data_IF_116367401863
#
_entry.id   IF_116367401863
#
_cell.length_a   1.000
_cell.length_b   1.000
_cell.length_c   1.000
_cell.angle_alpha   90.00
_cell.angle_beta   90.00
_cell.angle_gamma   90.00
#
_symmetry.space_group_name_H-M   'P 1'
#
loop_
_entity.id
_entity.type
_entity.pdbx_description
1 polymer ?
#
# COMPACT_ATOMS: atom_id res chain seq x y z
N UNK A 1 -4.89 27.24 -2.17
CA UNK A 1 -3.80 26.53 -0.45
C UNK A 1 -2.11 26.36 -1.06
N UNK A 2 -2.13 26.21 -2.50
CA UNK A 2 -0.65 25.94 -3.39
C UNK A 2 0.14 27.40 -3.39
N UNK A 3 0.08 28.19 -2.85
CA UNK A 3 1.04 29.39 -2.96
C UNK A 3 1.99 29.57 -2.20
N UNK A 4 1.40 29.51 -0.70
CA UNK A 4 2.13 30.30 0.21
C UNK A 4 3.98 29.21 0.40
N UNK A 5 4.19 27.70 -0.05
CA UNK A 5 5.35 28.04 -0.45
C UNK A 5 6.42 27.89 -1.03
N UNK A 6 6.17 28.45 -2.09
CA UNK A 6 6.90 29.36 -3.69
C UNK A 6 7.22 30.32 -2.95
N UNK A 7 6.64 31.61 -2.08
CA UNK A 7 6.94 32.66 -1.12
C UNK A 7 7.50 32.44 -0.53
N UNK A 8 7.79 30.88 0.35
CA UNK A 8 9.04 31.19 1.59
C UNK A 8 10.72 30.45 0.57
N UNK A 9 10.33 29.94 -0.74
CA UNK A 9 11.04 29.79 -1.38
C UNK A 9 12.33 31.23 -1.94
N UNK A 10 11.53 31.80 -2.42
CA UNK A 10 12.10 32.95 -3.08
C UNK A 10 12.19 34.24 -1.98
N UNK A 11 12.21 34.26 -0.84
CA UNK A 11 12.18 35.23 0.53
C UNK A 11 13.57 35.26 0.68
N UNK A 12 14.57 36.01 0.02
CA UNK A 12 15.66 36.65 0.60
C UNK A 12 15.58 37.71 1.52
N UNK A 13 16.71 37.81 2.09
CA UNK A 13 16.40 39.34 3.61
C UNK A 13 16.83 40.43 3.07
N UNK A 14 16.85 40.72 1.50
CA UNK A 14 17.42 41.90 1.18
C UNK A 14 16.31 42.89 1.13
N UNK A 15 16.43 43.92 1.84
CA UNK A 15 15.28 45.33 2.36
C UNK A 15 15.28 46.04 1.04
N UNK A 16 15.56 45.85 -0.32
CA UNK A 16 15.24 46.18 -1.38
C UNK A 16 14.12 46.52 -2.23
N UNK A 17 12.77 47.30 -2.46
CA UNK A 17 12.03 47.42 -2.84
C UNK A 17 11.92 47.08 -4.09
N UNK A 18 12.52 46.45 -4.65
CA UNK A 18 12.67 46.48 -6.64
C UNK A 18 12.17 44.78 -6.80
N UNK A 19 10.66 45.18 -7.23
CA UNK A 19 9.71 43.86 -7.35
C UNK A 19 9.68 44.05 -9.19
N UNK A 20 10.04 42.80 -9.67
CA UNK A 20 9.78 42.41 -10.61
C UNK A 20 7.91 42.67 -11.45
N UNK A 21 7.30 42.70 -10.46
CA UNK A 21 5.72 43.06 -10.84
C UNK A 21 5.33 44.54 -11.22
N UNK A 22 6.62 45.27 -10.58
CA UNK A 22 6.59 46.87 -11.15
C UNK A 22 6.91 47.11 -12.24
N UNK A 23 7.51 46.31 -13.32
CA UNK A 23 7.87 46.68 -14.29
C UNK A 23 7.24 46.77 -15.32
N UNK A 24 6.67 47.28 -16.11
CA UNK A 24 5.54 47.63 -17.23
C UNK A 24 5.73 46.66 -18.33
N UNK A 25 7.05 46.56 -18.94
CA UNK A 25 7.09 45.98 -20.10
C UNK A 25 7.08 44.63 -19.42
N UNK A 26 7.26 43.86 -18.47
CA UNK A 26 7.31 42.63 -17.75
C UNK A 26 5.99 42.00 -17.72
N UNK A 27 4.85 43.07 -17.32
CA UNK A 27 3.51 42.81 -16.65
C UNK A 27 2.91 42.99 -18.18
N UNK A 28 3.19 43.60 -19.26
CA UNK A 28 3.01 44.11 -20.50
C UNK A 28 3.02 42.15 -21.25
N UNK A 29 4.30 41.87 -21.07
CA UNK A 29 5.03 40.58 -22.03
C UNK A 29 3.85 39.55 -21.28
N UNK A 30 3.71 39.73 -20.00
CA UNK A 30 3.18 38.74 -19.14
C UNK A 30 1.66 38.49 -20.08
N UNK A 31 0.98 39.76 -19.93
CA UNK A 31 -0.87 40.24 -20.47
C UNK A 31 -0.93 39.51 -21.98
N UNK A 32 0.50 39.66 -22.75
CA UNK A 32 -0.22 39.34 -24.17
C UNK A 32 0.71 37.77 -24.77
N UNK A 33 1.66 37.72 -23.80
CA UNK A 33 1.34 36.19 -23.89
C UNK A 33 0.37 35.05 -23.26
N UNK A 34 -0.15 35.27 -22.38
CA UNK A 34 -1.71 35.30 -21.73
C UNK A 34 -2.61 35.37 -22.69
N UNK A 35 -2.46 36.31 -23.34
CA UNK A 35 -4.14 36.37 -24.28
C UNK A 35 -3.69 35.40 -25.75
N UNK A 36 -2.65 35.27 -25.94
CA UNK A 36 -1.94 34.43 -27.25
C UNK A 36 -2.11 32.95 -26.67
N UNK A 37 -1.78 32.40 -25.26
CA UNK A 37 -2.33 31.04 -24.64
C UNK A 37 -3.73 31.18 -25.04
N UNK A 38 -4.75 31.65 -24.53
CA UNK A 38 -6.12 31.81 -24.33
C UNK A 38 -6.82 32.10 -25.56
N UNK A 39 -5.98 32.35 -26.71
CA UNK A 39 -6.60 32.52 -27.98
C UNK A 39 -5.85 30.61 -28.77
N UNK A 40 -5.18 30.41 -28.50
CA UNK A 40 -5.10 29.14 -28.53
C UNK A 40 -5.97 28.19 -27.87
N UNK A 41 -6.54 28.55 -26.61
CA UNK A 41 -7.79 27.51 -25.73
C UNK A 41 -9.07 27.99 -26.87
N UNK A 42 -9.29 28.48 -27.63
CA UNK A 42 -10.85 28.51 -28.39
C UNK A 42 -11.02 27.12 -29.11
N UNK A 43 -12.17 27.06 -28.94
CA UNK A 43 -12.43 25.81 -29.41
C UNK A 43 -12.01 25.58 -31.01
N UNK A 44 -11.48 24.41 -31.18
CA UNK A 44 -10.48 24.12 -32.53
C UNK A 44 -11.60 24.75 -33.74
N UNK A 45 -12.79 24.64 -33.50
CA UNK A 45 -13.50 24.41 -34.91
C UNK A 45 -14.03 26.29 -35.11
N UNK A 46 -13.62 27.39 -34.04
CA UNK A 46 -13.51 28.23 -34.02
C UNK A 46 -12.28 29.49 -34.51
N UNK A 47 -11.28 28.54 -34.16
CA UNK A 47 -10.25 29.10 -34.05
C UNK A 47 -9.56 29.30 -35.53
N UNK A 48 -9.35 30.67 -35.55
CA UNK A 48 -8.62 30.93 -36.82
C UNK A 48 -7.09 31.67 -36.68
N UNK A 49 -6.26 30.73 -37.46
CA UNK A 49 -4.59 31.14 -37.33
C UNK A 49 -4.18 32.74 -37.82
N UNK A 50 -5.17 33.04 -38.26
CA UNK A 50 -4.45 34.67 -38.86
C UNK A 50 -4.85 35.85 -38.04
N UNK A 51 -6.13 35.44 -37.06
CA UNK A 51 -6.24 36.36 -36.05
C UNK A 51 -5.25 36.61 -34.79
N UNK A 52 -4.35 34.87 -35.01
CA UNK A 52 -3.47 34.70 -33.86
C UNK A 52 -2.50 36.05 -34.48
N UNK A 53 -1.96 35.35 -35.79
CA UNK A 53 -0.87 35.89 -36.90
C UNK A 53 -0.72 37.50 -36.16
N UNK A 54 -1.77 37.88 -36.42
CA UNK A 54 -2.10 39.33 -35.96
C UNK A 54 -1.57 39.73 -35.24
N UNK A 55 -2.36 39.16 -33.40
CA UNK A 55 -2.04 39.80 -32.56
C UNK A 55 -0.29 39.29 -31.80
N UNK A 56 0.06 38.31 -32.57
CA UNK A 56 1.62 38.32 -32.15
C UNK A 56 2.60 39.06 -33.45
N UNK A 57 2.20 39.43 -34.54
CA UNK A 57 2.59 40.50 -34.93
C UNK A 57 2.47 42.10 -34.04
N UNK A 58 1.33 42.40 -33.57
CA UNK A 58 0.90 43.41 -33.23
C UNK A 58 1.78 43.39 -31.53
N UNK A 59 2.33 42.37 -30.72
CA UNK A 59 2.65 42.60 -29.98
C UNK A 59 4.44 42.24 -30.24
N UNK A 60 5.39 41.83 -31.25
CA UNK A 60 6.64 42.03 -32.34
C UNK A 60 6.87 43.28 -32.00
N UNK A 61 5.80 44.12 -32.32
CA UNK A 61 6.01 45.53 -33.20
C UNK A 61 5.80 46.71 -31.73
N UNK A 62 5.42 46.04 -30.71
CA UNK A 62 5.10 46.69 -29.90
C UNK A 62 6.43 47.24 -28.73
N UNK A 63 6.65 48.60 -28.18
CA UNK A 63 8.26 49.11 -27.61
C UNK A 63 7.89 48.84 -26.37
N UNK A 64 6.88 48.52 -25.81
CA UNK A 64 6.69 48.31 -24.69
C UNK A 64 6.75 46.73 -23.61
N UNK A 65 7.61 45.74 -24.64
CA UNK A 65 7.52 44.34 -23.97
C UNK A 65 8.93 44.45 -23.72
N UNK A 66 9.51 42.82 -23.57
CA UNK A 66 10.67 42.25 -23.38
C UNK A 66 10.88 41.89 -24.55
N UNK A 67 12.40 41.95 -24.92
CA UNK A 67 12.78 41.07 -26.13
C UNK A 67 12.39 39.59 -26.09
N UNK A 68 12.99 39.08 -24.98
CA UNK A 68 12.42 37.53 -25.15
C UNK A 68 11.02 37.45 -24.68
N UNK A 69 10.45 36.09 -25.14
CA UNK A 69 9.36 35.40 -24.90
C UNK A 69 9.13 34.57 -23.45
N UNK A 70 8.45 35.16 -22.46
CA UNK A 70 8.05 34.36 -21.31
C UNK A 70 7.54 32.80 -21.13
N UNK A 71 8.73 32.03 -21.55
CA UNK A 71 8.33 30.58 -21.41
C UNK A 71 7.56 30.13 -20.25
N UNK A 72 7.88 30.73 -19.17
CA UNK A 72 7.59 30.34 -17.71
C UNK A 72 5.79 30.86 -18.17
N UNK A 73 5.41 31.69 -18.80
CA UNK A 73 3.95 32.15 -18.63
C UNK A 73 3.18 31.15 -19.48
N UNK A 74 3.79 30.75 -20.69
CA UNK A 74 3.66 29.32 -21.48
C UNK A 74 3.11 28.29 -20.82
N UNK A 75 4.60 27.52 -20.15
CA UNK A 75 4.36 26.70 -18.85
C UNK A 75 3.50 26.64 -18.28
N UNK A 76 3.15 27.02 -17.26
CA UNK A 76 2.44 27.78 -16.23
C UNK A 76 0.70 27.65 -16.67
N UNK A 77 0.75 28.01 -18.05
CA UNK A 77 -0.85 28.24 -18.86
C UNK A 77 -0.79 26.80 -19.19
N UNK A 78 -0.11 26.09 -19.76
CA UNK A 78 -0.14 24.81 -20.21
C UNK A 78 -0.58 23.36 -18.89
N UNK A 79 0.25 23.65 -17.81
CA UNK A 79 0.14 23.07 -16.56
C UNK A 79 -1.14 23.34 -15.94
N UNK A 80 -1.40 24.58 -15.82
CA UNK A 80 -3.31 24.60 -15.49
C UNK A 80 -4.46 23.55 -16.46
N UNK A 81 -4.26 23.55 -17.51
CA UNK A 81 -4.93 23.34 -18.30
C UNK A 81 -5.61 21.47 -18.03
N UNK A 82 -7.25 21.18 -18.57
CA UNK A 82 -6.73 20.20 -18.20
C UNK A 82 -6.58 19.41 -19.74
N UNK A 83 -6.51 18.12 -19.40
CA UNK A 83 -5.85 17.07 -20.99
C UNK A 83 -6.57 17.55 -22.05
N UNK A 84 -7.69 17.74 -22.19
CA UNK A 84 -8.92 17.53 -23.25
C UNK A 84 -8.28 19.42 -23.75
N UNK A 85 -7.93 20.39 -22.78
CA UNK A 85 -7.95 21.23 -23.31
C UNK A 85 -6.55 21.87 -23.62
N UNK A 86 -6.05 20.98 -23.22
CA UNK A 86 -4.29 20.75 -24.21
C UNK A 86 -4.26 20.32 -25.58
N UNK A 87 -5.42 19.50 -25.38
CA UNK A 87 -5.72 18.60 -27.04
C UNK A 87 -6.16 20.12 -28.13
N UNK A 88 -7.15 20.64 -27.10
CA UNK A 88 -7.04 21.95 -28.05
C UNK A 88 -6.39 22.51 -28.33
N UNK A 89 -5.72 22.77 -27.46
CA UNK A 89 -4.08 24.17 -27.32
C UNK A 89 -3.42 23.30 -28.84
N UNK A 90 -3.02 22.13 -28.32
CA UNK A 90 -1.98 21.32 -29.78
C UNK A 90 -2.63 21.58 -30.63
N UNK A 91 -3.78 21.25 -31.07
CA UNK A 91 -4.64 21.04 -32.14
C UNK A 91 -4.62 22.77 -33.01
N UNK A 92 -4.54 23.72 -32.10
CA UNK A 92 -4.83 24.94 -32.67
C UNK A 92 -3.33 25.54 -33.23
N UNK A 93 -2.52 25.36 -32.16
CA UNK A 93 -0.82 25.33 -32.15
C UNK A 93 -0.64 24.64 -33.64
N UNK A 94 -0.53 23.93 -33.94
CA UNK A 94 -0.16 23.05 -35.13
C UNK A 94 -0.52 23.67 -36.38
N UNK A 95 -2.02 23.89 -36.00
CA UNK A 95 -2.85 24.73 -37.45
C UNK A 95 -2.12 25.96 -37.22
N UNK A 96 -1.69 26.91 -36.30
CA UNK A 96 -1.03 28.09 -36.54
C UNK A 96 0.31 28.17 -37.00
N UNK A 97 0.91 27.08 -36.78
CA UNK A 97 2.37 26.42 -37.42
C UNK A 97 2.57 26.02 -38.52
N UNK A 98 1.37 25.52 -38.79
CA UNK A 98 1.63 25.04 -40.44
C UNK A 98 0.69 26.51 -41.62
N UNK A 99 0.01 26.78 -40.69
CA UNK A 99 -0.69 28.21 -41.50
C UNK A 99 0.85 29.41 -41.75
N UNK A 100 2.13 29.73 -40.74
CA UNK A 100 2.63 30.28 -40.65
C UNK A 100 3.73 29.43 -41.60
N UNK A 101 3.70 28.09 -42.04
CA UNK A 101 5.31 27.63 -43.01
C UNK A 101 4.34 28.08 -44.38
N UNK A 102 3.27 28.41 -44.65
CA UNK A 102 2.63 27.92 -45.95
C UNK A 102 3.03 29.27 -46.68
N UNK A 103 3.83 29.37 -48.15
CA UNK A 103 4.21 30.70 -48.25
C UNK A 103 3.12 31.42 -49.29
N UNK A 104 1.93 31.32 -49.41
CA UNK A 104 0.69 31.42 -49.53
C UNK A 104 0.26 32.63 -48.56
N UNK A 105 0.35 32.80 -47.51
CA UNK A 105 0.03 33.14 -46.38
C UNK A 105 1.47 34.40 -45.84
N UNK A 106 1.19 35.93 -46.29
CA UNK A 106 2.23 36.87 -45.71
C UNK A 106 2.24 36.81 -44.33
N UNK A 107 2.95 35.84 -43.66
CA UNK A 107 3.67 35.84 -42.16
C UNK A 107 4.93 36.04 -42.52
N UNK A 108 5.31 37.43 -41.22
CA UNK A 108 6.48 38.51 -41.44
C UNK A 108 7.64 36.91 -40.67
N UNK A 109 8.75 36.95 -40.66
CA UNK A 109 9.81 36.00 -40.32
C UNK A 109 10.30 36.18 -38.55
N UNK A 110 9.91 37.57 -37.96
CA UNK A 110 9.79 37.75 -36.73
C UNK A 110 8.64 36.38 -35.81
N UNK A 111 7.77 36.84 -36.68
CA UNK A 111 6.55 35.62 -36.33
C UNK A 111 6.26 34.72 -36.42
N UNK A 112 6.77 34.27 -37.68
CA UNK A 112 7.12 32.64 -37.55
C UNK A 112 8.03 32.43 -36.66
N UNK A 113 9.21 32.87 -36.16
CA UNK A 113 10.24 32.80 -34.93
C UNK A 113 9.34 32.79 -33.67
N UNK A 114 8.55 33.58 -33.98
CA UNK A 114 7.67 33.38 -32.63
C UNK A 114 6.67 32.18 -31.98
N UNK A 115 6.32 31.89 -33.19
CA UNK A 115 5.35 31.01 -33.13
C UNK A 115 6.26 29.64 -33.12
N UNK A 116 7.15 29.21 -33.85
CA UNK A 116 7.97 27.87 -33.35
C UNK A 116 8.74 28.03 -32.09
N UNK A 117 8.93 29.33 -31.06
CA UNK A 117 9.21 29.21 -30.16
C UNK A 117 7.90 29.08 -29.02
N UNK A 118 6.64 29.61 -29.22
CA UNK A 118 5.47 28.66 -28.51
C UNK A 118 5.36 27.61 -28.56
N UNK A 119 5.43 26.52 -29.98
CA UNK A 119 5.35 25.19 -30.23
C UNK A 119 6.10 24.32 -29.85
N UNK A 120 7.89 25.24 -29.64
CA UNK A 120 8.62 24.04 -28.98
C UNK A 120 8.51 24.33 -27.39
N UNK A 121 8.10 25.72 -26.78
CA UNK A 121 7.78 25.32 -25.30
C UNK A 121 6.90 24.86 -25.09
N UNK A 122 5.67 24.67 -25.88
CA UNK A 122 4.20 23.90 -25.14
C UNK A 122 4.84 22.53 -25.97
N UNK A 123 5.75 21.75 -26.26
CA UNK A 123 5.67 20.49 -26.25
C UNK A 123 6.55 20.55 -25.53
N UNK A 124 7.57 20.90 -24.84
CA UNK A 124 8.45 20.70 -23.80
C UNK A 124 7.67 20.68 -22.59
N UNK A 125 6.85 21.55 -22.34
CA UNK A 125 6.23 20.86 -21.45
C UNK A 125 5.08 20.14 -21.47
N UNK A 126 4.55 19.38 -22.46
CA UNK A 126 3.81 18.34 -22.35
C UNK A 126 4.69 17.33 -21.57
N UNK A 127 5.79 16.98 -22.46
CA UNK A 127 7.42 16.50 -21.96
C UNK A 127 7.30 16.36 -20.71
N UNK A 128 7.28 17.49 -20.46
CA UNK A 128 7.44 17.43 -19.27
C UNK A 128 6.14 16.92 -18.19
N UNK A 129 4.83 17.26 -18.19
CA UNK A 129 3.77 16.40 -17.85
C UNK A 129 4.02 15.21 -17.80
N UNK A 130 3.94 14.40 -19.04
CA UNK A 130 4.33 13.14 -19.36
C UNK A 130 4.84 12.70 -18.63
N UNK A 131 6.71 12.99 -18.50
CA UNK A 131 7.79 12.18 -17.42
C UNK A 131 7.08 12.75 -15.73
N UNK A 132 6.71 13.25 -15.86
CA UNK A 132 5.75 13.62 -14.14
C UNK A 132 5.07 12.98 -13.93
N UNK A 133 4.12 12.51 -14.60
CA UNK A 133 2.53 11.31 -14.22
C UNK A 133 3.45 10.35 -14.65
N UNK A 134 4.80 9.78 -15.41
CA UNK A 134 5.19 8.72 -14.94
C UNK A 134 5.69 8.33 -14.11
N UNK A 135 6.30 9.39 -13.14
CA UNK A 135 7.10 9.02 -12.22
C UNK A 135 6.11 8.68 -11.03
N UNK A 136 4.96 10.17 -11.15
CA UNK A 136 4.00 9.23 -10.24
C UNK A 136 3.13 8.19 -10.02
N UNK A 137 2.99 7.39 -11.44
CA UNK A 137 2.58 6.46 -11.75
C UNK A 137 3.38 5.45 -11.17
N UNK A 138 5.08 5.14 -11.65
CA UNK A 138 5.66 4.28 -10.66
C UNK A 138 5.62 4.40 -9.49
N UNK A 139 5.94 5.53 -8.42
CA UNK A 139 5.27 6.08 -7.42
C UNK A 139 4.52 5.39 -6.76
N UNK A 140 2.72 5.23 -7.09
CA UNK A 140 1.41 4.74 -6.89
C UNK A 140 1.66 3.40 -6.99
N UNK A 141 2.37 3.00 -8.01
CA UNK A 141 2.71 1.24 -7.54
C UNK A 141 3.70 0.58 -6.91
N UNK A 142 4.49 1.64 -6.35
CA UNK A 142 5.92 1.15 -5.93
C UNK A 142 4.70 1.35 -4.53
N UNK A 143 4.29 2.39 -4.21
CA UNK A 143 3.58 2.21 -3.01
C UNK A 143 2.35 1.17 -2.39
N UNK A 144 2.00 1.26 -4.13
CA UNK A 144 0.85 0.11 -3.79
C UNK A 144 1.07 -1.77 -3.27
N UNK A 145 2.65 -1.92 -3.84
CA UNK A 145 3.24 -2.99 -3.71
C UNK A 145 3.78 -3.17 -2.31
N UNK A 146 4.07 -2.11 -1.56
CA UNK A 146 4.78 -2.15 -0.18
C UNK A 146 4.08 -2.55 0.59
N UNK A 147 2.44 -1.41 0.37
CA UNK A 147 0.81 -1.67 1.01
C UNK A 147 0.65 -3.28 0.81
N UNK A 148 0.58 -3.69 -0.32
CA UNK A 148 0.25 -5.27 0.12
C UNK A 148 1.06 -6.00 0.61
N UNK A 149 2.25 -6.01 0.65
CA UNK A 149 3.47 -6.36 1.33
C UNK A 149 3.02 -6.31 2.67
N UNK A 150 3.00 -5.18 3.42
CA UNK A 150 2.64 -4.85 4.53
C UNK A 150 1.19 -5.47 5.27
N UNK A 151 0.09 -5.37 4.18
CA UNK A 151 -0.80 -6.19 4.64
C UNK A 151 -0.96 -7.71 4.63
N UNK A 152 -0.28 -8.21 3.48
CA UNK A 152 0.13 -9.88 4.02
C UNK A 152 0.85 -10.21 5.35
N UNK A 153 1.55 -9.09 5.81
CA UNK A 153 2.35 -9.55 6.73
C UNK A 153 1.09 -9.61 8.03
N UNK A 154 0.37 -8.10 8.25
CA UNK A 154 -0.21 -8.08 8.85
C UNK A 154 -1.48 -9.31 9.27
N UNK A 155 -2.03 -10.04 8.11
CA UNK A 155 -2.79 -11.17 7.83
C UNK A 155 -2.26 -12.24 8.55
N UNK A 156 -0.56 -12.38 8.34
CA UNK A 156 0.43 -13.30 9.50
C UNK A 156 0.07 -13.40 10.23
N UNK A 157 0.15 -12.12 11.00
CA UNK A 157 0.15 -11.85 12.45
C UNK A 157 -1.32 -12.09 13.09
N UNK A 158 -2.65 -11.52 12.13
CA UNK A 158 -3.45 -11.99 12.56
C UNK A 158 -3.61 -13.12 12.73
N UNK A 159 -3.57 -14.33 12.09
CA UNK A 159 -3.39 -15.88 12.23
C UNK A 159 -2.93 -16.46 13.04
N UNK A 160 -1.51 -16.05 13.56
CA UNK A 160 -1.02 -16.09 14.95
C UNK A 160 -1.57 -15.53 15.72
N UNK A 161 -2.26 -14.81 15.84
CA UNK A 161 -3.05 -14.14 17.66
C UNK A 161 -4.21 -15.22 17.01
N UNK A 162 -4.87 -15.36 16.57
CA UNK A 162 -6.39 -16.46 16.14
C UNK A 162 -5.94 -17.76 16.66
N UNK A 163 -4.58 -18.09 16.39
CA UNK A 163 -4.23 -19.68 16.60
C UNK A 163 -3.83 -19.55 17.81
N UNK A 164 -3.33 -18.71 18.82
CA UNK A 164 -3.13 -18.66 20.25
C UNK A 164 -4.02 -18.27 20.97
N UNK A 165 -5.54 -17.34 20.76
CA UNK A 165 -6.66 -17.80 21.08
C UNK A 165 -7.30 -19.07 20.94
N UNK A 166 -7.37 -19.52 20.10
CA UNK A 166 -7.82 -20.85 19.98
C UNK A 166 -7.18 -21.95 20.44
N UNK A 167 -6.09 -21.80 20.61
CA UNK A 167 -5.30 -22.91 21.69
C UNK A 167 -5.91 -22.50 22.84
N UNK A 168 -5.62 -21.56 23.05
CA UNK A 168 -5.68 -21.23 24.56
C UNK A 168 -7.03 -21.25 25.40
N UNK A 169 -8.15 -21.17 24.37
CA UNK A 169 -9.49 -21.86 24.65
C UNK A 169 -10.13 -23.15 24.53
N UNK A 170 -9.44 -23.81 23.39
CA UNK A 170 -9.23 -25.01 23.25
C UNK A 170 -8.90 -25.84 24.67
N UNK A 171 -7.76 -25.48 24.79
CA UNK A 171 -6.85 -26.42 26.13
C UNK A 171 -7.55 -26.16 27.68
N UNK A 172 -8.26 -24.79 27.95
CA UNK A 172 -9.55 -24.56 29.12
C UNK A 172 -10.66 -25.58 28.89
N UNK A 173 -11.37 -25.09 27.91
CA UNK A 173 -12.68 -26.13 27.30
C UNK A 173 -12.46 -27.25 27.75
N UNK A 174 -11.29 -28.17 26.93
CA UNK A 174 -11.24 -29.21 26.58
C UNK A 174 -10.56 -29.75 27.93
N UNK A 175 -9.77 -29.54 28.66
CA UNK A 175 -9.05 -29.80 29.97
C UNK A 175 -10.66 -29.44 31.20
N UNK A 176 -11.62 -28.74 31.26
CA UNK A 176 -12.07 -28.53 32.02
C UNK A 176 -13.29 -29.97 32.01
N UNK A 177 -13.76 -29.86 30.49
CA UNK A 177 -14.90 -30.58 30.44
C UNK A 177 -14.13 -32.23 30.40
N UNK A 178 -13.00 -32.34 30.32
CA UNK A 178 -12.30 -33.56 30.93
C UNK A 178 -12.29 -33.74 32.25
N UNK A 179 -11.72 -33.06 32.66
CA UNK A 179 -11.76 -33.54 34.77
C UNK A 179 -13.10 -33.73 34.86
N UNK A 180 -13.83 -32.68 34.49
CA UNK A 180 -15.92 -32.75 34.67
C UNK A 180 -16.12 -34.12 34.79
N UNK A 181 -16.02 -34.76 33.51
CA UNK A 181 -16.15 -36.12 33.06
C UNK A 181 -15.76 -37.03 33.79
N UNK A 182 -14.41 -36.77 33.89
CA UNK A 182 -13.69 -38.16 34.91
C UNK A 182 -14.41 -38.17 36.00
N UNK A 183 -14.17 -36.48 37.04
CA UNK A 183 -14.69 -37.31 38.39
C UNK A 183 -16.40 -37.38 38.35
N UNK A 184 -16.79 -36.94 37.78
CA UNK A 184 -17.77 -37.26 37.29
C UNK A 184 -19.09 -39.22 37.24
N UNK A 185 -17.73 -39.33 36.44
CA UNK A 185 -17.57 -41.12 36.00
C UNK A 185 -16.35 -42.08 37.45
N UNK A 186 -16.32 -41.56 38.07
CA UNK A 186 -15.31 -41.72 39.31
C UNK A 186 -15.66 -42.81 40.34
N UNK A 187 -16.99 -43.25 40.70
CA UNK A 187 -17.39 -43.90 41.38
C UNK A 187 -18.56 -44.70 40.74
N UNK A 188 -18.49 -45.25 39.36
CA UNK A 188 -19.04 -45.65 38.77
C UNK A 188 -18.53 -47.03 38.22
N UNK A 189 -17.02 -46.43 37.67
CA UNK A 189 -16.41 -47.70 36.66
C UNK A 189 -15.18 -47.58 37.98
N UNK A 190 -14.34 -48.92 37.84
CA UNK A 190 -13.45 -49.76 38.33
C UNK A 190 -12.05 -48.52 38.21
N UNK A 191 -11.06 -47.91 38.56
CA UNK A 191 -10.43 -47.16 38.51
C UNK A 191 -9.41 -47.48 37.79
N UNK A 192 -9.59 -48.89 37.62
CA UNK A 192 -8.34 -49.39 36.36
C UNK A 192 -8.72 -49.60 35.01
N UNK A 193 -10.15 -49.56 34.60
CA UNK A 193 -10.88 -49.30 33.51
C UNK A 193 -11.16 -47.46 33.39
N UNK A 194 -11.62 -47.04 34.17
CA UNK A 194 -11.23 -45.57 34.04
C UNK A 194 -10.00 -44.51 33.70
N UNK A 195 -8.69 -45.37 34.58
CA UNK A 195 -7.46 -44.97 33.42
C UNK A 195 -6.91 -44.89 32.36
N UNK A 196 -7.78 -45.97 32.07
CA UNK A 196 -7.37 -46.61 30.67
C UNK A 196 -8.06 -46.07 29.60
N UNK A 197 -8.70 -46.01 29.61
CA UNK A 197 -10.09 -44.79 28.96
C UNK A 197 -9.44 -43.08 28.75
N UNK A 198 -9.01 -43.04 30.08
CA UNK A 198 -8.63 -41.53 30.32
C UNK A 198 -7.42 -41.46 29.28
N UNK A 199 -6.27 -41.86 29.56
CA UNK A 199 -5.15 -42.62 28.98
C UNK A 199 -5.14 -42.62 27.32
N UNK A 200 -6.34 -43.25 26.99
CA UNK A 200 -6.20 -43.23 26.08
C UNK A 200 -6.84 -42.13 24.80
N UNK A 201 -7.50 -41.52 25.49
CA UNK A 201 -8.68 -40.49 25.19
C UNK A 201 -7.58 -39.16 25.01
N UNK A 202 -6.46 -39.15 26.22
CA UNK A 202 -5.09 -38.22 26.73
C UNK A 202 -4.43 -38.44 25.18
N UNK A 203 -3.85 -39.69 24.85
CA UNK A 203 -2.86 -39.46 23.61
C UNK A 203 -3.50 -39.36 22.48
N UNK A 204 -5.14 -39.33 22.53
CA UNK A 204 -5.99 -39.11 21.16
C UNK A 204 -5.88 -37.63 21.23
N UNK A 205 -6.19 -36.60 21.93
CA UNK A 205 -6.04 -35.49 22.42
C UNK A 205 -5.01 -35.10 22.06
N UNK A 206 -3.50 -35.16 22.35
CA UNK A 206 -2.54 -34.61 22.86
C UNK A 206 -1.74 -34.82 20.95
N UNK A 207 -2.14 -35.91 20.35
CA UNK A 207 -2.10 -35.92 18.64
C UNK A 207 -2.69 -35.02 18.30
N UNK A 208 -3.66 -35.02 18.07
CA UNK A 208 -4.65 -33.53 17.55
C UNK A 208 -4.18 -32.35 18.19
N UNK A 209 -3.35 -32.02 18.95
CA UNK A 209 -3.27 -30.70 19.27
C UNK A 209 -2.50 -30.86 18.67
N UNK A 210 -0.70 -31.73 18.68
CA UNK A 210 0.43 -31.14 17.90
C UNK A 210 0.57 -31.09 16.30
N UNK A 211 -0.82 -31.70 15.54
CA UNK A 211 -1.47 -32.11 14.62
C UNK A 211 -1.21 -30.26 14.03
N UNK A 212 -2.36 -30.01 15.26
CA UNK A 212 -3.15 -28.66 14.43
C UNK A 212 -1.87 -27.01 15.15
N UNK A 213 -1.13 -27.45 16.20
CA UNK A 213 -0.21 -26.42 16.36
C UNK A 213 1.02 -26.73 15.29
N UNK A 214 1.64 -27.88 14.77
CA UNK A 214 1.94 -27.84 13.58
C UNK A 214 1.48 -27.09 12.58
N UNK A 215 0.94 -27.13 12.05
CA UNK A 215 -0.18 -26.81 11.19
C UNK A 215 -0.04 -25.32 11.08
N UNK A 216 -0.46 -24.40 12.52
CA UNK A 216 -0.07 -22.70 12.50
C UNK A 216 1.62 -22.52 12.69
N UNK A 217 2.56 -23.46 12.80
CA UNK A 217 3.74 -23.01 12.51
C UNK A 217 4.20 -23.03 11.35
N UNK A 218 3.86 -23.72 10.33
CA UNK A 218 3.97 -23.88 9.18
C UNK A 218 3.33 -22.73 7.90
N UNK A 219 1.95 -22.39 8.75
CA UNK A 219 1.07 -20.86 7.90
C UNK A 219 1.94 -20.08 8.29
N UNK A 220 2.56 -19.70 9.22
CA UNK A 220 3.61 -18.84 9.75
C UNK A 220 4.31 -18.69 9.23
N UNK A 221 5.14 -19.78 8.38
CA UNK A 221 6.81 -20.07 8.18
C UNK A 221 7.67 -19.82 9.11
N UNK A 222 7.36 -20.38 10.15
CA UNK A 222 7.98 -20.45 11.43
C UNK A 222 8.64 -21.91 11.86
N UNK A 223 10.10 -22.23 11.17
CA UNK A 223 11.06 -23.61 11.41
C UNK A 223 11.04 -23.17 13.28
N UNK A 224 10.00 -23.47 13.92
CA UNK A 224 10.37 -23.90 15.26
C UNK A 224 10.09 -25.65 15.45
N UNK A 225 11.47 -25.56 16.40
CA UNK A 225 11.92 -27.07 16.65
C UNK A 225 11.08 -27.50 17.59
N UNK A 226 9.51 -28.50 17.29
CA UNK A 226 8.15 -28.41 17.90
C UNK A 226 8.61 -29.76 18.94
N UNK A 227 8.47 -29.97 20.12
CA UNK A 227 8.38 -30.91 20.81
C UNK A 227 8.37 -32.58 20.61
N UNK A 228 9.37 -33.25 20.96
CA UNK A 228 9.53 -34.25 20.66
C UNK A 228 8.16 -35.32 20.72
N UNK A 229 6.98 -35.54 20.25
CA UNK A 229 5.97 -36.58 20.16
C UNK A 229 5.85 -37.88 20.19
N UNK A 230 7.34 -37.91 19.73
CA UNK A 230 7.37 -39.32 20.47
C UNK A 230 7.68 -39.87 21.63
N UNK A 231 8.29 -38.96 22.30
CA UNK A 231 9.07 -39.16 23.70
C UNK A 231 7.65 -39.46 24.79
N UNK A 232 6.81 -38.64 24.32
CA UNK A 232 5.54 -38.10 24.68
C UNK A 232 4.42 -39.30 24.48
N UNK A 233 4.39 -39.70 23.10
CA UNK A 233 3.63 -41.36 23.18
C UNK A 233 3.76 -41.95 23.50
N UNK A 234 5.85 -42.80 23.63
CA UNK A 234 6.13 -43.50 24.34
C UNK A 234 5.82 -43.57 26.09
N UNK A 235 5.63 -42.21 26.67
CA UNK A 235 5.21 -42.03 27.93
C UNK A 235 3.93 -42.55 28.05
N UNK A 236 3.25 -42.13 27.35
CA UNK A 236 1.42 -42.40 27.46
C UNK A 236 1.57 -44.56 27.34
N UNK A 237 2.37 -45.22 26.21
CA UNK A 237 2.26 -46.57 25.91
C UNK A 237 2.78 -47.16 27.70
N UNK A 238 3.96 -46.16 28.37
CA UNK A 238 4.63 -47.13 28.78
C UNK A 238 3.38 -46.83 30.48
N UNK A 239 2.47 -45.84 30.28
CA UNK A 239 1.40 -46.06 31.51
C UNK A 239 0.27 -46.53 31.27
N UNK A 240 0.01 -46.55 29.99
CA UNK A 240 -0.84 -48.12 29.53
C UNK A 240 -0.93 -49.46 29.98
N UNK A 241 0.87 -49.36 29.78
CA UNK A 241 1.12 -50.75 29.89
C UNK A 241 1.54 -50.91 31.57
N UNK A 242 1.86 -50.44 32.55
CA UNK A 242 1.23 -50.36 33.94
C UNK A 242 -0.11 -50.44 34.36
N UNK A 243 -1.09 -49.97 33.89
CA UNK A 243 -2.04 -50.18 34.45
C UNK A 243 -3.01 -51.29 33.84
N UNK A 244 -2.57 -51.75 32.79
CA UNK A 244 -2.59 -53.04 32.41
C UNK A 244 -2.14 -54.49 33.47
N UNK A 245 -0.45 -54.16 33.47
CA UNK A 245 0.37 -55.18 34.58
C UNK A 245 -0.72 -55.23 35.98
N UNK A 246 -1.00 -53.61 36.58
CA UNK A 246 -1.86 -53.55 37.83
C UNK A 246 -2.95 -54.28 37.92
N UNK A 247 -3.78 -54.03 36.64
CA UNK A 247 -4.92 -54.97 37.02
C UNK A 247 -5.00 -56.38 37.19
N UNK A 248 -3.83 -57.07 35.79
CA UNK A 248 -3.69 -58.09 35.90
C UNK A 248 -2.80 -58.66 37.51
N UNK A 249 -2.71 -58.15 38.12
CA UNK A 249 -2.19 -58.25 39.48
C UNK A 249 -2.69 -58.25 40.40
N UNK A 250 -4.18 -58.29 40.03
CA UNK A 250 -5.63 -57.44 41.39
C UNK A 250 -4.92 -57.46 42.49
N UNK A 251 -4.37 -55.42 41.98
CA UNK A 251 -3.65 -54.98 43.13
C UNK A 251 -5.10 -54.20 44.05
N UNK A 252 -6.62 -54.59 43.97
CA UNK A 252 -7.29 -54.17 44.51
C UNK A 252 -7.43 -55.06 46.08
N UNK A 253 -6.48 -55.99 45.74
CA UNK A 253 -6.06 -57.16 47.26
C UNK A 253 -4.84 -56.82 48.15
N UNK A 254 -4.21 -56.23 47.31
CA UNK A 254 -2.85 -55.22 47.82
C UNK A 254 -3.45 -54.73 48.78
N UNK A 255 -4.07 -53.98 49.75
CA UNK A 255 -4.66 -53.64 50.85
C UNK A 255 -4.91 -55.00 51.77
N UNK A 256 -5.61 -55.90 51.41
CA UNK A 256 -5.91 -56.69 52.06
C UNK A 256 -5.13 -57.54 52.53
N UNK A 257 -4.30 -57.87 51.53
CA UNK A 257 -3.20 -58.92 51.82
C UNK A 257 -2.23 -58.02 52.71
N UNK A 258 -1.77 -56.45 53.04
CA UNK A 258 -1.09 -55.96 53.64
C UNK A 258 -1.96 -56.09 55.09
N UNK A 259 -3.38 -56.04 55.24
CA UNK A 259 -3.97 -55.99 56.16
C UNK A 259 -3.92 -56.99 57.41
N UNK A 260 -3.35 -58.84 56.43
CA UNK A 260 -2.96 -59.59 57.26
C UNK A 260 -1.91 -59.86 57.65
N UNK A 261 -0.89 -58.87 57.11
CA UNK A 261 0.47 -59.35 57.37
C UNK A 261 1.04 -58.02 58.26
N UNK A 262 0.07 -57.03 58.57
CA UNK A 262 0.62 -56.29 60.17
C UNK A 262 -0.23 -56.01 61.27
N UNK A 263 0.47 -56.81 62.60
CA UNK A 263 -0.44 -56.86 63.68
C UNK A 263 -1.07 -55.95 63.98
N UNK A 264 -1.63 -54.64 63.62
CA UNK A 264 -2.05 -53.44 64.40
C UNK A 264 -3.51 -53.32 63.80
N UNK A 265 -4.34 -54.49 63.10
CA UNK A 265 -5.17 -54.33 62.67
C UNK A 265 -6.53 -55.75 63.19
N UNK A 266 -6.70 -55.35 64.42
CA UNK A 266 -8.57 -55.99 65.15
C UNK A 266 -8.97 -54.84 65.63
#
# INVERSE_FOLDING_TARGET
MADDNLDVLLRTTDNTTMSLEQSKKFNNTKRKINGICKALSMNTQKYDPQKTVENISAYITSTNKLDRILYSEISNYVYSLEMSERGIFATNLEKLLLYSLDDNNEVSEDCKKMIVKIYDHFQLALHQIENVNNIFADSIEEAKENLQKQIKGVEKEYISILGIFAAIVLAFVGGITFSTSVLQNISAVSVFRLLLVVDFLAFVLINVIYILVKFIFTINEKNAKLFNIKALNIACLVIAIIIVISWMFNANQIPYFISEFLPWGK
#
